data_IF_139185462027
#
_entry.id   IF_139185462027
#
_cell.length_a   1.000
_cell.length_b   1.000
_cell.length_c   1.000
_cell.angle_alpha   90.00
_cell.angle_beta   90.00
_cell.angle_gamma   90.00
#
_symmetry.space_group_name_H-M   'P 1'
#
loop_
_entity.id
_entity.type
_entity.pdbx_description
1 polymer ?
#
# COMPACT_ATOMS: atom_id res chain seq x y z
N UNK A 1 21.36 17.77 -19.99
CA UNK A 1 19.79 17.87 -19.69
C UNK A 1 19.29 17.46 -21.39
N UNK A 2 18.80 16.76 -21.82
CA UNK A 2 18.32 16.51 -23.13
C UNK A 2 17.23 16.87 -23.16
N UNK A 3 16.71 18.21 -24.26
CA UNK A 3 15.58 19.00 -24.68
C UNK A 3 14.42 17.99 -25.12
N UNK A 4 14.83 17.24 -25.99
CA UNK A 4 14.24 15.90 -26.73
C UNK A 4 13.45 15.54 -25.75
N UNK A 5 13.98 14.83 -24.61
CA UNK A 5 13.58 13.79 -24.09
C UNK A 5 11.96 14.73 -23.45
N UNK A 6 12.96 16.07 -22.90
CA UNK A 6 11.63 16.79 -22.06
C UNK A 6 10.54 16.83 -22.93
N UNK A 7 10.68 16.74 -24.56
CA UNK A 7 9.27 17.04 -25.24
C UNK A 7 8.27 15.86 -25.26
N UNK A 8 9.16 14.79 -25.47
CA UNK A 8 8.69 13.22 -25.79
C UNK A 8 7.88 13.06 -24.15
N UNK A 9 8.39 13.27 -23.45
CA UNK A 9 7.89 12.95 -21.75
C UNK A 9 6.73 13.94 -21.31
N UNK A 10 6.71 15.12 -21.94
CA UNK A 10 5.25 16.22 -21.58
C UNK A 10 4.51 15.89 -22.90
N UNK A 11 4.67 14.93 -23.73
CA UNK A 11 3.39 14.74 -24.65
C UNK A 11 2.18 13.73 -23.75
N UNK A 12 1.36 14.35 -24.24
CA UNK A 12 -0.20 13.41 -23.79
C UNK A 12 -0.48 12.15 -23.66
N UNK A 13 -0.18 11.12 -23.04
CA UNK A 13 -0.27 9.82 -23.73
C UNK A 13 -1.26 9.16 -24.08
N UNK A 14 -1.24 7.93 -24.73
CA UNK A 14 -2.20 7.79 -25.51
C UNK A 14 -3.71 7.13 -24.51
N UNK A 15 -4.74 6.79 -24.34
CA UNK A 15 -5.68 6.43 -23.85
C UNK A 15 -5.18 4.73 -23.27
N UNK A 16 -5.22 4.42 -22.11
CA UNK A 16 -4.73 3.20 -21.65
C UNK A 16 -2.97 2.99 -21.99
N UNK A 17 -2.26 3.94 -22.39
CA UNK A 17 -1.24 3.66 -22.54
C UNK A 17 -0.63 3.58 -21.15
N UNK A 18 0.61 2.44 -21.08
CA UNK A 18 1.17 1.80 -20.26
C UNK A 18 2.04 2.75 -19.58
N UNK A 19 1.73 3.51 -18.35
CA UNK A 19 3.06 4.21 -17.66
C UNK A 19 4.41 3.42 -17.92
N UNK A 20 5.53 4.39 -17.45
CA UNK A 20 6.73 4.05 -17.15
C UNK A 20 7.35 4.28 -16.04
N UNK A 21 6.22 4.70 -15.10
CA UNK A 21 6.21 4.68 -13.52
C UNK A 21 7.02 3.39 -13.07
N UNK A 22 8.18 3.64 -12.14
CA UNK A 22 8.70 2.40 -11.15
C UNK A 22 8.96 2.25 -9.94
N UNK A 23 8.41 3.42 -9.45
CA UNK A 23 8.92 4.21 -8.47
C UNK A 23 8.84 2.99 -7.01
N UNK A 24 7.47 2.08 -6.85
CA UNK A 24 7.03 1.33 -5.92
C UNK A 24 8.33 -0.07 -6.23
N UNK A 25 9.00 0.20 -7.09
CA UNK A 25 9.55 -1.83 -7.44
C UNK A 25 11.46 -1.02 -7.88
N UNK A 26 11.28 -0.17 -7.63
CA UNK A 26 12.90 0.52 -7.58
C UNK A 26 13.18 0.53 -6.29
N UNK A 27 14.78 -0.29 -6.21
CA UNK A 27 15.52 -0.09 -4.97
C UNK A 27 15.60 0.41 -3.67
N UNK A 28 16.03 1.82 -4.53
CA UNK A 28 16.62 2.53 -4.05
C UNK A 28 15.35 3.12 -2.76
N UNK A 29 14.41 3.64 -3.63
CA UNK A 29 12.84 4.14 -3.31
C UNK A 29 12.12 3.56 -2.97
N UNK A 30 11.97 2.07 -3.00
CA UNK A 30 11.19 1.33 -2.62
C UNK A 30 11.49 1.13 -1.10
N UNK A 31 13.03 1.03 -0.71
CA UNK A 31 12.83 0.92 1.17
C UNK A 31 12.54 2.48 1.95
N UNK A 32 12.96 3.78 1.02
CA UNK A 32 12.79 4.76 2.29
C UNK A 32 11.00 5.02 2.06
N UNK A 33 9.86 4.38 1.12
CA UNK A 33 8.95 4.32 1.41
C UNK A 33 8.21 3.53 1.87
N UNK A 34 8.92 2.37 2.33
CA UNK A 34 8.62 0.95 3.23
C UNK A 34 8.68 2.10 4.75
N UNK A 35 10.09 2.60 5.17
CA UNK A 35 10.34 3.29 6.07
C UNK A 35 9.33 4.51 6.28
N UNK A 36 9.20 5.66 5.17
CA UNK A 36 7.92 6.23 5.52
C UNK A 36 6.21 5.43 5.95
N UNK A 37 6.32 4.30 5.38
CA UNK A 37 4.68 3.16 5.47
C UNK A 37 5.14 3.25 6.70
N UNK A 38 5.83 2.92 7.50
CA UNK A 38 6.14 2.58 8.69
C UNK A 38 6.35 3.55 9.92
N UNK A 39 6.15 4.88 9.37
CA UNK A 39 5.83 5.73 10.30
C UNK A 39 4.83 6.33 10.71
N UNK A 40 4.29 5.78 11.77
CA UNK A 40 3.09 6.19 12.18
C UNK A 40 2.35 7.38 12.84
N UNK A 41 3.38 8.50 12.57
CA UNK A 41 3.26 9.65 13.08
C UNK A 41 3.17 10.73 11.31
N UNK A 42 2.93 10.54 10.85
CA UNK A 42 3.61 10.79 9.15
C UNK A 42 1.89 9.96 8.35
N UNK A 43 1.07 11.16 7.65
CA UNK A 43 0.26 10.70 6.63
C UNK A 43 0.75 10.78 5.05
N UNK A 44 1.93 9.99 5.10
CA UNK A 44 2.75 10.38 3.62
C UNK A 44 2.62 9.02 2.60
N UNK A 45 2.95 7.64 2.97
CA UNK A 45 2.89 6.21 2.36
C UNK A 45 1.61 5.70 2.91
N UNK A 46 1.53 5.23 4.36
CA UNK A 46 0.55 5.18 5.23
C UNK A 46 -0.41 6.16 5.74
N UNK A 47 -1.42 5.99 6.23
CA UNK A 47 -2.29 7.12 7.31
C UNK A 47 -1.35 6.85 8.50
N UNK A 48 -1.76 7.69 9.18
CA UNK A 48 -1.32 7.60 10.49
C UNK A 48 -1.95 6.74 11.13
N UNK A 49 -1.18 5.85 12.30
CA UNK A 49 -2.06 4.62 12.81
C UNK A 49 -3.23 5.03 13.98
N UNK A 50 -3.44 5.83 14.51
CA UNK A 50 -4.70 6.37 14.65
C UNK A 50 -5.89 6.66 13.94
N UNK A 51 -5.71 7.06 12.25
CA UNK A 51 -6.53 6.90 11.50
C UNK A 51 -6.95 5.32 10.70
N UNK A 52 -5.48 5.03 10.67
CA UNK A 52 -5.65 2.92 10.19
C UNK A 52 -6.68 2.37 11.85
N UNK A 53 -6.59 2.44 12.99
CA UNK A 53 -7.36 2.06 13.69
C UNK A 53 -8.78 2.79 14.03
N UNK A 54 -9.07 3.77 13.82
CA UNK A 54 -10.48 4.03 13.16
C UNK A 54 -11.08 3.74 12.38
N UNK A 55 -10.37 3.31 11.22
CA UNK A 55 -11.26 2.80 9.87
C UNK A 55 -11.46 1.31 10.28
N UNK A 56 -10.45 0.89 10.83
CA UNK A 56 -10.96 -1.11 11.37
C UNK A 56 -11.54 -0.89 12.19
N UNK A 57 -11.45 -0.29 13.10
CA UNK A 57 -12.81 -0.34 14.13
C UNK A 57 -14.27 0.56 13.30
N UNK A 58 -14.52 1.06 12.07
CA UNK A 58 -15.46 1.26 11.21
C UNK A 58 -15.66 -0.12 10.76
N UNK A 59 -14.80 -0.99 10.41
CA UNK A 59 -14.81 -2.01 9.34
C UNK A 59 -15.37 -3.23 9.90
N UNK A 60 -14.92 -3.49 11.33
CA UNK A 60 -15.43 -4.26 12.32
C UNK A 60 -16.57 -3.98 12.45
N UNK A 61 -17.44 -2.98 12.78
CA UNK A 61 -18.81 -2.47 13.08
C UNK A 61 -20.11 -2.88 11.88
N UNK A 62 -19.09 -3.10 10.78
CA UNK A 62 -19.79 -2.91 9.16
C UNK A 62 -19.54 -4.74 9.05
N UNK A 63 -18.83 -5.45 9.74
CA UNK A 63 -19.05 -6.77 9.78
C UNK A 63 -19.92 -8.06 10.36
N UNK A 64 -20.82 -7.18 11.46
CA UNK A 64 -22.01 -7.59 11.99
C UNK A 64 -21.40 -8.78 12.66
N UNK A 65 -20.38 -9.06 12.92
CA UNK A 65 -19.50 -9.88 13.78
C UNK A 65 -19.34 -10.81 13.10
N UNK A 66 -19.13 -10.92 11.84
CA UNK A 66 -18.87 -12.66 10.91
C UNK A 66 -17.16 -12.13 10.68
N UNK A 67 -16.88 -13.27 10.39
CA UNK A 67 -15.88 -13.67 9.59
C UNK A 67 -15.63 -13.03 8.38
N UNK A 68 -14.75 -12.63 7.69
CA UNK A 68 -15.14 -11.69 5.87
C UNK A 68 -14.07 -12.50 5.13
N UNK A 69 -13.95 -12.29 3.97
CA UNK A 69 -13.42 -12.79 3.48
C UNK A 69 -12.56 -11.19 2.38
N UNK A 70 -11.33 -10.83 2.76
CA UNK A 70 -11.34 -9.42 2.24
C UNK A 70 -10.12 -9.22 1.70
N UNK A 71 -9.94 -8.19 0.63
CA UNK A 71 -9.41 -8.57 -0.29
C UNK A 71 -8.22 -6.70 -0.17
N UNK A 72 -7.33 -6.69 -0.17
CA UNK A 72 -6.43 -5.34 0.57
C UNK A 72 -5.83 -4.89 -0.41
N UNK A 73 -6.08 -3.95 -1.33
CA UNK A 73 -5.12 -3.66 -2.92
C UNK A 73 -4.77 -2.43 -2.41
N UNK A 74 -3.50 -2.76 -2.90
CA UNK A 74 -2.12 -1.95 -2.40
C UNK A 74 -1.83 -1.71 -0.95
N UNK A 75 -1.91 -2.77 -0.19
CA UNK A 75 -1.83 -3.28 1.03
C UNK A 75 -0.52 -3.04 1.77
N UNK A 76 0.61 -2.55 1.02
CA UNK A 76 1.74 -2.19 1.55
C UNK A 76 2.07 -2.52 2.44
N UNK A 77 2.88 -2.41 3.64
CA UNK A 77 3.49 -3.50 4.31
C UNK A 77 2.28 -3.98 5.68
N UNK A 78 1.71 -4.04 4.89
CA UNK A 78 0.41 -4.72 5.54
C UNK A 78 -0.58 -4.42 6.68
N UNK A 79 -0.40 -2.76 7.37
CA UNK A 79 -0.74 -2.72 8.38
C UNK A 79 -2.51 -2.89 8.63
N UNK A 80 -2.88 -2.24 7.73
CA UNK A 80 -4.08 -2.90 7.31
C UNK A 80 -4.85 -4.31 7.69
N UNK A 81 -4.01 -5.44 6.49
CA UNK A 81 -4.47 -6.67 6.59
C UNK A 81 -4.03 -7.47 7.86
N UNK A 82 -3.01 -6.70 8.51
CA UNK A 82 -2.29 -7.81 9.99
C UNK A 82 -3.61 -7.68 11.18
N UNK A 83 -4.08 -6.09 11.19
CA UNK A 83 -5.26 -5.65 12.07
C UNK A 83 -6.36 -6.44 11.84
N UNK A 84 -6.92 -6.56 10.65
CA UNK A 84 -8.20 -7.06 10.46
C UNK A 84 -7.95 -8.68 10.46
N UNK A 85 -6.51 -9.61 10.31
CA UNK A 85 -6.78 -10.47 10.27
C UNK A 85 -6.83 -11.03 11.58
N UNK A 86 -6.32 -9.95 12.29
CA UNK A 86 -6.13 -10.41 13.66
C UNK A 86 -7.45 -10.23 14.17
N UNK A 87 -8.76 -10.11 13.44
CA UNK A 87 -9.84 -9.85 13.55
C UNK A 87 -10.90 -11.16 13.54
N UNK A 88 -10.25 -11.88 13.24
CA UNK A 88 -10.73 -13.28 12.63
C UNK A 88 -10.92 -13.09 11.18
N UNK A 89 -10.80 -12.10 10.52
CA UNK A 89 -11.53 -11.72 9.00
C UNK A 89 -9.98 -12.91 7.93
N UNK A 90 -10.07 -13.18 7.02
CA UNK A 90 -9.26 -14.01 5.88
C UNK A 90 -9.41 -13.12 4.91
N UNK A 91 -7.89 -12.37 4.94
CA UNK A 91 -7.66 -11.21 4.61
C UNK A 91 -5.94 -12.20 3.08
N UNK A 92 -6.80 -11.30 2.06
CA UNK A 92 -5.39 -11.24 0.95
C UNK A 92 -4.94 -9.57 0.49
N UNK A 93 -3.81 -9.64 0.88
CA UNK A 93 -3.30 -8.72 0.54
C UNK A 93 -1.97 -8.31 -0.64
N UNK A 94 -2.42 -7.68 -1.65
CA UNK A 94 -2.26 -7.17 -2.59
C UNK A 94 -1.30 -6.24 -3.12
N UNK A 95 0.29 -5.82 -3.03
CA UNK A 95 1.10 -5.00 -3.70
C UNK A 95 1.96 -4.89 -4.63
N UNK A 96 2.66 -3.77 -4.98
CA UNK A 96 3.54 -4.35 -5.74
C UNK A 96 4.94 -4.07 -5.87
N UNK A 97 5.08 -3.48 -4.63
CA UNK A 97 6.22 -3.14 -4.07
C UNK A 97 6.86 -4.42 -3.18
N UNK A 98 7.96 -5.21 -3.61
CA UNK A 98 8.72 -6.71 -3.29
C UNK A 98 8.77 -5.87 -1.96
N UNK A 99 9.34 -4.88 -1.30
CA UNK A 99 9.46 -4.88 -0.16
C UNK A 99 8.87 -4.79 1.19
N UNK A 100 7.90 -3.93 0.52
CA UNK A 100 6.64 -4.05 1.78
C UNK A 100 6.09 -5.38 1.64
N UNK A 101 5.47 -6.28 0.67
CA UNK A 101 5.41 -7.69 0.72
C UNK A 101 6.24 -7.94 1.33
N UNK A 102 7.67 -8.17 1.01
CA UNK A 102 8.08 -8.95 2.29
C UNK A 102 8.79 -8.69 3.83
N UNK A 103 8.19 -7.29 4.03
CA UNK A 103 7.82 -6.98 5.62
C UNK A 103 6.17 -7.77 5.69
N UNK A 104 5.39 -6.85 5.45
CA UNK A 104 4.28 -7.92 5.32
C UNK A 104 3.95 -9.56 5.63
N UNK A 105 4.16 -10.25 4.83
CA UNK A 105 4.58 -11.48 4.81
C UNK A 105 5.75 -12.17 6.29
N UNK A 106 6.21 -11.17 7.08
CA UNK A 106 7.70 -11.16 7.78
C UNK A 106 6.59 -10.65 9.14
N UNK A 107 5.79 -9.99 9.01
CA UNK A 107 4.75 -9.50 10.17
C UNK A 107 3.83 -10.25 10.31
N UNK A 108 3.42 -10.87 9.48
CA UNK A 108 2.20 -11.67 9.46
C UNK A 108 2.08 -12.92 10.39
N UNK A 109 1.39 -12.84 11.06
CA UNK A 109 1.34 -13.73 12.78
C UNK A 109 -0.16 -14.52 12.44
#
# INVERSE_FOLDING_TARGET
>A
MNIQNIIDYTKQPGLYEKGNAQMWTDEHISKQLLQVHLNEDVDLASRKMSTIETTIDWILQHSQNKPLRILDLGCGPGLYSEKLAKNSHEVTGVDFSNSSINYAKAQAK
#
